data_IF_506194207206
#
_entry.id   IF_506194207206
#
_cell.length_a   1.000
_cell.length_b   1.000
_cell.length_c   1.000
_cell.angle_alpha   90.00
_cell.angle_beta   90.00
_cell.angle_gamma   90.00
#
_symmetry.space_group_name_H-M   'P 1'
#
loop_
_entity.id
_entity.type
_entity.pdbx_description
1 polymer ?
#
# COMPACT_ATOMS: atom_id res chain seq x y z
N UNK A 1 50.16 10.67 39.79
CA UNK A 1 51.48 9.95 39.76
C UNK A 1 51.22 8.50 39.91
N UNK A 2 52.11 7.62 39.08
CA UNK A 2 52.41 6.28 38.94
C UNK A 2 51.66 5.04 39.03
N UNK A 3 51.31 4.08 38.63
CA UNK A 3 51.13 2.71 38.95
C UNK A 3 52.34 2.05 38.82
N UNK A 4 52.79 0.43 39.28
CA UNK A 4 52.07 -0.28 39.38
C UNK A 4 52.26 -1.50 40.32
N UNK A 5 51.50 -2.62 40.06
CA UNK A 5 51.58 -4.12 40.47
C UNK A 5 50.37 -5.03 40.44
N UNK A 6 50.04 -6.02 39.28
CA UNK A 6 50.84 -7.19 38.98
C UNK A 6 50.31 -8.33 39.53
N UNK A 7 49.88 -9.14 38.80
CA UNK A 7 49.61 -10.86 39.42
C UNK A 7 48.79 -11.76 39.90
N UNK A 8 48.02 -12.38 39.73
CA UNK A 8 48.19 -13.88 38.32
C UNK A 8 47.19 -14.83 38.79
N UNK A 9 46.11 -15.03 37.87
CA UNK A 9 45.47 -16.42 38.01
C UNK A 9 44.63 -16.26 36.66
N UNK A 10 45.85 -17.08 35.53
CA UNK A 10 45.61 -18.29 34.57
C UNK A 10 43.96 -19.16 34.85
N UNK A 11 44.13 -19.90 34.35
CA UNK A 11 43.25 -20.59 33.61
C UNK A 11 41.40 -20.56 32.98
N UNK A 12 40.98 -21.03 32.28
CA UNK A 12 41.22 -22.18 31.31
C UNK A 12 40.86 -21.98 29.99
N UNK A 13 40.97 -22.09 28.91
CA UNK A 13 40.13 -22.69 27.45
C UNK A 13 39.45 -23.64 27.90
N UNK A 14 38.01 -23.69 27.20
CA UNK A 14 37.43 -24.89 26.52
C UNK A 14 36.83 -24.63 25.35
N UNK A 15 36.88 -24.44 24.69
CA UNK A 15 36.86 -24.88 22.93
C UNK A 15 36.04 -26.22 23.44
N UNK A 16 34.69 -26.70 22.28
CA UNK A 16 34.34 -27.34 21.96
C UNK A 16 32.63 -28.06 22.95
N UNK A 17 32.02 -27.63 22.54
CA UNK A 17 30.58 -29.06 22.33
C UNK A 17 29.64 -28.14 21.43
N UNK A 18 29.85 -28.64 20.36
CA UNK A 18 28.25 -28.28 19.17
C UNK A 18 27.68 -29.94 18.89
N UNK A 19 27.07 -29.72 19.34
CA UNK A 19 26.20 -31.17 18.61
C UNK A 19 24.54 -31.17 18.35
N UNK A 20 24.35 -31.14 16.90
CA UNK A 20 22.82 -31.83 16.44
C UNK A 20 22.20 -30.85 15.66
N UNK A 21 21.80 -30.65 14.53
CA UNK A 21 21.63 -31.26 13.73
C UNK A 21 20.17 -32.61 14.17
N UNK A 22 19.54 -32.08 14.81
CA UNK A 22 18.25 -33.31 14.82
C UNK A 22 17.29 -31.94 14.10
N UNK A 23 16.68 -32.63 12.86
CA UNK A 23 15.66 -31.62 11.99
C UNK A 23 14.55 -32.76 12.95
N UNK A 24 13.36 -32.07 13.38
CA UNK A 24 12.35 -32.32 14.17
C UNK A 24 11.29 -31.49 13.97
N UNK A 25 9.87 -31.74 13.12
CA UNK A 25 8.61 -31.12 13.18
C UNK A 25 8.11 -30.01 12.16
N UNK A 26 8.33 -30.23 10.93
CA UNK A 26 7.35 -29.76 9.93
C UNK A 26 7.07 -31.32 9.15
N UNK A 27 5.54 -31.51 9.35
CA UNK A 27 5.18 -32.79 7.97
C UNK A 27 4.60 -32.42 7.27
N UNK A 28 4.77 -32.77 5.69
CA UNK A 28 4.34 -32.17 4.74
C UNK A 28 2.88 -32.94 4.75
N UNK A 29 1.77 -32.24 4.78
CA UNK A 29 0.73 -33.19 4.08
C UNK A 29 0.63 -33.82 2.48
N UNK A 30 0.41 -35.23 2.73
CA UNK A 30 0.43 -36.49 1.87
C UNK A 30 -0.61 -36.41 1.03
N UNK A 31 -0.57 -35.48 0.19
CA UNK A 31 -2.01 -35.37 -0.86
C UNK A 31 -1.41 -34.27 -2.17
N UNK A 32 -0.38 -34.92 -3.02
CA UNK A 32 0.28 -34.58 -4.35
C UNK A 32 0.14 -36.03 -5.04
N UNK A 33 -0.69 -37.24 -5.41
CA UNK A 33 -0.39 -37.80 -5.92
C UNK A 33 0.52 -38.50 -7.42
N UNK A 34 1.57 -38.04 -7.73
CA UNK A 34 2.08 -38.83 -8.77
C UNK A 34 1.49 -39.34 -9.75
N UNK A 35 1.53 -38.51 -11.19
CA UNK A 35 0.92 -39.13 -12.55
C UNK A 35 1.20 -38.35 -13.60
N UNK A 36 2.01 -39.01 -14.46
CA UNK A 36 2.71 -38.46 -15.34
C UNK A 36 1.51 -39.07 -16.35
N UNK A 37 1.16 -37.65 -17.18
CA UNK A 37 1.19 -37.54 -18.76
C UNK A 37 0.90 -36.11 -19.02
N UNK A 38 2.02 -35.57 -20.62
CA UNK A 38 1.49 -34.82 -21.11
C UNK A 38 0.45 -35.28 -21.92
N UNK A 39 -0.34 -34.40 -22.67
CA UNK A 39 -0.60 -34.03 -24.25
C UNK A 39 -0.23 -32.80 -24.86
N UNK A 40 -0.02 -33.15 -26.18
CA UNK A 40 0.55 -31.69 -26.95
C UNK A 40 -0.96 -30.35 -27.08
N UNK A 41 -0.40 -29.50 -27.83
CA UNK A 41 -1.03 -28.48 -27.90
C UNK A 41 -2.33 -28.10 -28.84
N UNK A 42 -3.66 -28.02 -28.22
CA UNK A 42 -4.66 -27.78 -28.84
C UNK A 42 -5.40 -26.10 -28.94
N UNK A 43 -5.55 -25.88 -30.52
CA UNK A 43 -6.31 -24.28 -30.80
C UNK A 43 -7.39 -24.46 -29.81
N UNK A 44 -7.98 -22.75 -29.47
CA UNK A 44 -9.29 -22.55 -29.54
C UNK A 44 -9.49 -22.21 -28.47
N UNK A 45 -10.43 -20.77 -28.44
CA UNK A 45 -11.21 -20.46 -27.14
C UNK A 45 -11.21 -19.33 -26.42
N UNK A 46 -11.35 -18.23 -27.22
CA UNK A 46 -10.41 -16.53 -26.98
C UNK A 46 -11.58 -16.44 -25.66
N UNK A 47 -10.98 -15.78 -25.01
CA UNK A 47 -12.22 -15.15 -23.14
C UNK A 47 -13.17 -14.56 -23.86
N UNK A 48 -14.57 -14.97 -23.54
CA UNK A 48 -15.59 -13.89 -23.70
C UNK A 48 -15.64 -13.64 -22.51
N UNK A 49 -15.36 -11.46 -22.84
CA UNK A 49 -15.47 -10.76 -21.55
C UNK A 49 -16.64 -10.79 -21.20
N UNK A 50 -17.07 -10.85 -20.03
CA UNK A 50 -18.29 -10.32 -20.26
C UNK A 50 -18.48 -8.85 -19.71
N UNK A 51 -19.44 -8.47 -20.20
CA UNK A 51 -19.92 -7.24 -20.50
C UNK A 51 -21.57 -7.01 -19.99
N UNK A 52 -21.70 -5.94 -18.97
CA UNK A 52 -23.17 -5.71 -18.58
C UNK A 52 -23.93 -4.77 -19.60
N UNK A 53 -25.12 -4.97 -19.73
CA UNK A 53 -26.67 -4.21 -20.30
C UNK A 53 -25.97 -2.50 -20.66
N UNK A 54 -25.93 -2.32 -21.74
CA UNK A 54 -26.23 -0.86 -21.75
C UNK A 54 -24.38 0.00 -22.30
N UNK A 55 -24.05 -0.98 -22.59
CA UNK A 55 -22.42 -0.15 -23.30
C UNK A 55 -22.39 -1.32 -24.33
N UNK A 56 -23.17 -0.95 -25.99
CA UNK A 56 -22.37 -1.16 -26.85
C UNK A 56 -21.09 0.25 -27.59
N UNK A 57 -19.91 -0.45 -27.48
CA UNK A 57 -19.04 0.46 -27.90
C UNK A 57 -18.91 -0.16 -29.70
N UNK A 58 -19.16 0.91 -30.64
CA UNK A 58 -18.78 0.50 -31.71
C UNK A 58 -17.39 -0.51 -31.93
N UNK A 59 -17.51 -1.02 -32.99
CA UNK A 59 -16.32 -2.10 -33.31
C UNK A 59 -15.26 -1.45 -33.54
N UNK A 60 -14.22 -1.40 -33.23
CA UNK A 60 -12.87 -1.21 -33.39
C UNK A 60 -12.39 -1.45 -34.90
N UNK A 61 -12.67 -0.60 -35.97
CA UNK A 61 -12.01 -1.24 -37.65
C UNK A 61 -10.50 -0.97 -37.26
N UNK A 62 -9.87 -2.08 -38.01
CA UNK A 62 -8.69 -2.28 -38.02
C UNK A 62 -7.95 -1.91 -39.32
N UNK A 63 -6.74 -0.79 -39.21
CA UNK A 63 -5.95 -0.65 -39.94
C UNK A 63 -5.29 0.80 -40.07
N UNK A 64 -4.46 1.09 -39.76
CA UNK A 64 -2.99 2.08 -40.86
C UNK A 64 -1.82 1.59 -40.69
N UNK A 65 -1.07 1.14 -41.66
CA UNK A 65 0.08 1.17 -42.65
C UNK A 65 1.15 1.49 -41.48
N UNK A 66 2.23 0.25 -41.45
CA UNK A 66 3.31 0.93 -40.90
C UNK A 66 4.30 1.66 -42.28
N UNK A 67 4.57 2.70 -42.06
CA UNK A 67 5.64 3.24 -42.54
C UNK A 67 6.88 3.00 -42.46
N UNK A 68 8.27 3.18 -43.33
CA UNK A 68 9.36 2.51 -43.16
C UNK A 68 10.06 3.39 -42.51
N UNK A 69 10.84 3.05 -41.20
CA UNK A 69 11.76 4.43 -41.17
C UNK A 69 13.33 3.93 -41.69
N UNK A 70 14.03 5.35 -42.16
CA UNK A 70 15.32 4.82 -42.46
C UNK A 70 16.39 5.13 -41.58
N UNK A 71 17.46 3.73 -41.83
CA UNK A 71 18.31 3.19 -40.82
C UNK A 71 19.39 4.39 -40.07
N UNK A 72 19.64 4.57 -38.78
CA UNK A 72 20.28 5.63 -38.23
C UNK A 72 22.24 5.07 -38.41
N UNK A 73 23.11 5.92 -38.76
CA UNK A 73 24.42 5.51 -38.53
C UNK A 73 24.33 4.48 -37.63
N UNK A 74 26.01 3.87 -37.63
CA UNK A 74 26.40 3.14 -36.59
C UNK A 74 27.94 3.91 -36.47
N UNK A 75 27.52 4.41 -34.94
CA UNK A 75 28.92 4.89 -34.42
C UNK A 75 29.77 3.40 -33.43
N UNK A 76 30.63 3.71 -32.81
CA UNK A 76 31.52 2.39 -32.13
C UNK A 76 30.87 2.36 -30.87
N UNK A 77 30.39 1.29 -30.06
CA UNK A 77 30.19 0.56 -28.88
C UNK A 77 31.95 0.33 -28.27
N UNK A 78 31.70 0.94 -26.98
CA UNK A 78 32.72 0.62 -26.07
C UNK A 78 31.91 -0.33 -25.07
N UNK A 79 31.93 -1.42 -25.10
CA UNK A 79 31.46 -2.47 -24.42
C UNK A 79 31.42 -2.56 -22.93
N UNK A 80 30.67 -2.14 -22.04
CA UNK A 80 30.42 -3.15 -20.81
C UNK A 80 28.88 -3.94 -21.00
N UNK A 81 29.12 -5.29 -21.53
CA UNK A 81 27.92 -5.92 -21.04
C UNK A 81 27.68 -6.31 -20.05
N UNK A 82 26.62 -5.72 -19.47
CA UNK A 82 26.09 -6.28 -18.34
C UNK A 82 24.40 -6.69 -19.35
N UNK A 83 23.97 -8.08 -19.80
CA UNK A 83 22.89 -8.30 -19.69
C UNK A 83 21.86 -7.88 -18.48
N UNK A 84 20.50 -6.88 -19.28
CA UNK A 84 19.84 -7.02 -18.17
C UNK A 84 19.53 -7.73 -17.97
N UNK A 85 19.13 -7.78 -16.55
CA UNK A 85 18.87 -8.93 -15.35
C UNK A 85 17.49 -9.54 -15.32
N UNK A 86 16.93 -9.88 -16.02
CA UNK A 86 15.64 -10.16 -15.90
C UNK A 86 14.92 -10.42 -13.49
N UNK A 87 14.34 -9.64 -13.48
CA UNK A 87 13.90 -9.79 -12.07
C UNK A 87 13.24 -10.58 -11.75
N UNK A 88 13.48 -11.19 -10.63
CA UNK A 88 13.20 -12.89 -9.92
C UNK A 88 11.81 -12.50 -10.07
N UNK A 89 11.09 -13.93 -9.60
CA UNK A 89 9.60 -13.92 -9.02
C UNK A 89 9.55 -12.42 -7.75
N UNK A 90 9.90 -12.96 -6.99
CA UNK A 90 10.52 -12.00 -5.72
C UNK A 90 10.25 -10.47 -5.77
N UNK A 91 10.94 -10.31 -6.93
CA UNK A 91 11.84 -8.63 -7.46
C UNK A 91 9.81 -8.49 -7.96
N UNK A 92 9.94 -8.86 -8.98
CA UNK A 92 8.49 -8.77 -9.53
C UNK A 92 7.03 -8.69 -8.60
N UNK A 93 7.36 -9.53 -7.63
CA UNK A 93 5.82 -9.24 -6.53
C UNK A 93 6.00 -7.99 -5.44
N UNK A 94 7.60 -7.86 -5.37
CA UNK A 94 7.96 -6.75 -4.57
C UNK A 94 8.47 -5.29 -6.19
N UNK A 95 7.73 -5.36 -6.91
CA UNK A 95 8.01 -4.07 -8.41
C UNK A 95 7.14 -3.22 -7.74
N UNK A 96 7.84 -2.20 -7.82
CA UNK A 96 6.52 -0.62 -7.76
C UNK A 96 6.13 -0.14 -8.72
N UNK A 97 4.70 -0.45 -8.83
CA UNK A 97 3.79 -0.18 -9.49
C UNK A 97 2.73 0.83 -9.41
N UNK A 98 3.49 2.31 -8.46
CA UNK A 98 3.18 3.47 -8.67
C UNK A 98 3.61 3.83 -10.45
N UNK A 99 2.59 5.15 -10.47
CA UNK A 99 2.80 5.81 -12.03
C UNK A 99 2.83 7.27 -11.39
N UNK A 100 3.85 7.82 -10.62
CA UNK A 100 3.92 9.31 -10.23
C UNK A 100 3.22 10.28 -11.08
N UNK A 101 3.66 10.16 -12.47
CA UNK A 101 3.70 10.67 -13.63
C UNK A 101 2.54 10.94 -14.03
N UNK A 102 1.53 9.48 -14.26
CA UNK A 102 0.69 9.44 -14.79
C UNK A 102 -0.69 10.14 -13.45
N UNK A 103 -0.23 9.57 -12.77
CA UNK A 103 -0.77 10.25 -11.27
C UNK A 103 -1.01 11.81 -10.99
N UNK A 104 -0.04 12.24 -11.22
CA UNK A 104 0.06 13.87 -11.52
C UNK A 104 -0.38 14.34 -13.03
N UNK A 105 -0.66 13.74 -13.64
CA UNK A 105 -1.03 14.11 -14.77
C UNK A 105 -2.47 13.79 -14.40
N UNK A 106 -3.03 12.96 -14.00
CA UNK A 106 -4.41 12.78 -14.19
C UNK A 106 -5.21 13.59 -12.93
N UNK A 107 -4.49 14.15 -12.22
CA UNK A 107 -4.51 15.32 -11.37
C UNK A 107 -4.69 16.61 -11.62
N UNK A 108 -3.96 16.97 -12.60
CA UNK A 108 -4.15 18.68 -13.66
C UNK A 108 -5.01 18.28 -14.25
N UNK A 109 -5.38 17.28 -15.23
CA UNK A 109 -6.58 17.03 -15.78
C UNK A 109 -7.87 17.13 -15.11
N UNK A 110 -7.92 16.29 -14.07
CA UNK A 110 -9.04 16.90 -12.80
C UNK A 110 -9.22 18.03 -12.41
N UNK A 111 -8.37 18.70 -12.30
CA UNK A 111 -8.39 20.26 -11.82
C UNK A 111 -7.71 20.62 -10.36
N UNK A 112 -6.99 19.31 -10.13
CA UNK A 112 -6.51 19.49 -8.88
C UNK A 112 -4.92 19.64 -9.01
N UNK A 113 -4.32 20.79 -7.66
CA UNK A 113 -3.32 20.93 -7.67
C UNK A 113 -2.03 20.08 -7.52
N UNK A 114 -1.30 20.46 -7.90
CA UNK A 114 0.43 19.80 -7.57
C UNK A 114 1.39 20.64 -6.73
N UNK A 115 1.82 20.07 -5.78
CA UNK A 115 2.95 20.18 -5.31
C UNK A 115 4.50 19.11 -5.11
N UNK A 116 5.35 19.92 -4.46
CA UNK A 116 6.61 19.18 -4.28
C UNK A 116 6.27 18.26 -2.76
N UNK A 117 5.33 19.17 -1.89
CA UNK A 117 5.23 18.54 -0.66
C UNK A 117 6.34 19.55 0.42
N UNK A 118 6.59 20.56 0.19
CA UNK A 118 7.98 21.54 0.87
C UNK A 118 6.96 22.49 1.19
N UNK A 119 5.64 22.93 0.87
CA UNK A 119 5.14 24.42 1.47
C UNK A 119 4.97 24.20 2.51
N UNK A 120 4.42 25.35 3.52
CA UNK A 120 4.23 25.47 4.83
C UNK A 120 2.96 24.55 5.24
N UNK A 121 1.78 25.02 4.27
CA UNK A 121 0.55 24.20 4.27
C UNK A 121 0.73 22.43 4.21
N UNK A 122 2.00 21.90 3.85
CA UNK A 122 2.25 20.71 3.34
C UNK A 122 3.05 19.72 5.35
N UNK A 123 2.98 21.00 6.32
CA UNK A 123 3.62 20.68 7.53
C UNK A 123 2.55 19.45 7.93
N UNK A 124 1.53 19.14 8.01
CA UNK A 124 0.60 18.41 8.56
C UNK A 124 1.02 16.97 7.62
N UNK A 125 1.21 17.44 6.64
CA UNK A 125 1.46 15.65 6.11
C UNK A 125 2.94 14.68 6.45
N UNK A 126 3.67 15.99 7.36
CA UNK A 126 4.95 14.92 8.25
C UNK A 126 4.63 14.56 9.32
N UNK A 127 3.02 14.58 10.18
CA UNK A 127 2.59 14.09 10.88
C UNK A 127 1.43 12.88 10.73
N UNK A 128 0.71 12.98 9.44
CA UNK A 128 0.60 11.66 8.61
C UNK A 128 2.00 10.82 8.41
N UNK A 129 2.82 11.00 7.68
CA UNK A 129 3.90 9.88 7.65
C UNK A 129 4.02 9.67 8.75
N UNK A 130 4.67 10.23 9.96
CA UNK A 130 4.84 9.90 11.40
C UNK A 130 3.92 8.87 11.77
N UNK A 131 2.49 8.93 11.33
CA UNK A 131 1.95 8.11 12.19
C UNK A 131 1.01 6.60 11.34
N UNK A 132 1.38 6.96 9.86
CA UNK A 132 0.85 5.97 9.14
C UNK A 132 1.41 4.51 9.76
N UNK A 133 0.44 3.95 9.47
CA UNK A 133 0.46 2.26 9.97
C UNK A 133 1.24 1.49 9.34
N UNK A 134 2.09 1.98 8.53
CA UNK A 134 3.39 1.17 7.90
C UNK A 134 4.57 1.64 8.76
N UNK A 135 5.74 0.69 8.19
CA UNK A 135 6.92 0.85 8.93
C UNK A 135 7.63 1.88 8.00
N UNK A 136 7.59 3.74 8.52
CA UNK A 136 8.00 4.84 8.36
C UNK A 136 9.72 4.48 9.41
N UNK A 137 10.60 4.86 8.31
CA UNK A 137 11.71 5.62 9.11
C UNK A 137 12.31 6.81 8.88
N UNK A 138 13.42 7.45 9.18
CA UNK A 138 13.26 9.15 9.43
C UNK A 138 13.58 9.36 8.46
N UNK A 139 13.62 8.66 7.19
CA UNK A 139 14.06 9.56 5.93
C UNK A 139 13.09 9.67 4.90
N UNK A 140 11.88 8.93 5.42
CA UNK A 140 10.81 9.11 4.84
C UNK A 140 9.92 10.28 4.34
N UNK A 141 9.45 10.73 3.61
CA UNK A 141 8.53 12.26 3.63
C UNK A 141 7.50 12.25 2.45
N UNK A 142 6.80 13.12 2.43
CA UNK A 142 5.59 13.19 1.46
C UNK A 142 6.43 13.94 0.18
N UNK A 143 5.72 13.13 -1.13
CA UNK A 143 6.19 13.87 -2.23
C UNK A 143 5.16 13.31 -2.93
N UNK A 144 5.05 14.56 -4.44
CA UNK A 144 4.42 14.34 -4.91
C UNK A 144 3.39 14.89 -4.99
N UNK A 145 2.80 15.49 -4.00
CA UNK A 145 1.52 15.85 -3.44
C UNK A 145 0.56 16.59 -4.40
N UNK A 146 -0.73 16.18 -4.87
CA UNK A 146 -1.74 16.46 -5.27
C UNK A 146 -2.94 16.43 -4.00
N UNK A 147 -3.79 18.06 -4.26
CA UNK A 147 -4.83 18.24 -3.92
C UNK A 147 -5.75 18.73 -4.53
N UNK A 148 -7.43 17.70 -4.60
CA UNK A 148 -8.51 19.12 -5.03
C UNK A 148 -9.47 17.88 -4.22
N UNK A 149 -10.70 18.30 -4.98
CA UNK A 149 -12.11 17.78 -4.85
C UNK A 149 -12.65 16.84 -5.21
N UNK A 150 -12.59 15.29 -4.56
CA UNK A 150 -13.42 14.49 -5.18
C UNK A 150 -15.35 14.49 -5.13
N UNK A 151 -16.21 14.79 -5.33
CA UNK A 151 -17.35 14.97 -5.34
C UNK A 151 -17.88 16.01 -3.87
N UNK A 152 -17.79 15.88 -3.01
CA UNK A 152 -18.46 16.35 -1.78
C UNK A 152 -17.09 16.68 -0.75
N UNK A 153 -15.99 15.71 -1.01
CA UNK A 153 -14.47 15.67 -0.40
C UNK A 153 -13.29 15.97 -0.72
N UNK A 154 -12.62 17.39 -0.12
CA UNK A 154 -11.63 17.89 0.12
C UNK A 154 -10.64 16.43 -0.10
N UNK A 155 -9.27 16.30 -0.98
CA UNK A 155 -8.45 15.76 -0.63
C UNK A 155 -7.16 15.64 -0.77
N UNK A 156 -6.28 15.46 -0.13
CA UNK A 156 -4.84 15.35 -0.59
C UNK A 156 -4.37 14.11 -1.00
N UNK A 157 -3.56 13.79 -2.07
CA UNK A 157 -2.76 12.47 -1.80
C UNK A 157 -1.39 12.67 -2.39
N UNK A 158 -0.10 12.23 -1.61
CA UNK A 158 0.99 11.82 -2.08
C UNK A 158 1.51 11.01 -1.57
N UNK A 159 2.78 10.21 -2.04
CA UNK A 159 3.66 9.20 -2.19
C UNK A 159 4.59 9.01 -1.18
N UNK A 160 4.50 8.38 0.00
CA UNK A 160 5.76 8.38 1.46
C UNK A 160 6.85 7.68 0.37
N UNK A 161 7.95 8.70 0.28
CA UNK A 161 9.22 8.52 -0.33
C UNK A 161 10.63 8.15 0.59
N UNK A 162 10.85 6.85 0.29
CA UNK A 162 12.32 6.53 0.53
C UNK A 162 13.59 7.70 0.12
N UNK A 163 13.99 8.39 0.77
CA UNK A 163 15.30 9.33 -0.32
C UNK A 163 16.13 8.76 0.50
N UNK A 164 17.31 8.33 -0.20
CA UNK A 164 18.89 7.98 0.03
C UNK A 164 19.13 8.98 -1.05
N UNK A 165 20.83 9.30 -0.97
CA UNK A 165 22.20 10.24 -1.52
C UNK A 165 21.84 9.87 -3.13
N UNK A 166 21.41 9.00 -3.68
CA UNK A 166 21.07 8.45 -5.48
C UNK A 166 19.50 8.42 -5.51
N UNK A 167 18.69 8.21 -5.00
CA UNK A 167 17.23 7.71 -5.63
C UNK A 167 16.52 8.02 -4.65
N UNK A 168 14.87 8.42 -5.43
CA UNK A 168 13.82 8.63 -4.50
C UNK A 168 13.06 7.33 -4.84
N UNK A 169 12.68 6.48 -4.27
CA UNK A 169 11.53 5.42 -3.91
C UNK A 169 10.20 5.91 -3.34
N UNK A 170 9.13 5.91 -3.83
CA UNK A 170 7.99 5.73 -3.41
C UNK A 170 7.56 4.26 -3.43
N UNK A 171 7.19 4.43 -1.90
CA UNK A 171 6.95 3.04 -1.08
C UNK A 171 5.62 3.04 -0.89
N UNK A 172 4.96 4.12 -0.29
CA UNK A 172 3.50 3.79 -0.22
C UNK A 172 2.69 5.13 -0.50
N UNK A 173 1.20 4.71 -1.32
CA UNK A 173 0.63 5.84 -1.43
C UNK A 173 -0.50 6.59 -0.46
N UNK A 174 -0.31 7.46 -0.18
CA UNK A 174 -1.29 8.38 1.08
C UNK A 174 -2.68 8.40 0.36
N UNK A 175 -3.81 9.21 0.71
CA UNK A 175 -4.67 9.33 0.08
C UNK A 175 -5.33 10.12 1.70
N UNK A 176 -5.56 11.33 1.91
CA UNK A 176 -6.20 11.75 3.05
C UNK A 176 -7.48 12.64 2.59
N UNK A 177 -8.38 12.79 3.55
CA UNK A 177 -9.96 13.77 3.44
C UNK A 177 -9.27 14.84 4.92
N UNK A 178 -9.36 15.80 4.17
CA UNK A 178 -9.05 17.17 5.93
C UNK A 178 -10.96 16.61 6.85
N UNK A 179 -10.85 16.27 7.94
CA UNK A 179 -12.39 16.16 8.49
C UNK A 179 -12.33 17.49 9.69
N UNK A 180 -13.67 18.20 9.75
CA UNK A 180 -13.86 19.41 10.37
C UNK A 180 -14.04 19.17 11.41
N UNK A 181 -14.81 17.77 12.01
CA UNK A 181 -15.24 17.28 12.97
C UNK A 181 -14.36 16.26 13.84
N UNK A 182 -14.37 16.46 15.52
CA UNK A 182 -13.31 15.46 15.85
C UNK A 182 -13.53 13.68 15.29
N UNK A 183 -12.53 13.75 14.89
CA UNK A 183 -12.20 12.23 14.66
C UNK A 183 -11.82 11.21 16.06
N UNK A 184 -12.41 10.27 15.84
CA UNK A 184 -11.78 9.32 16.78
C UNK A 184 -10.60 9.09 16.61
N UNK A 185 -10.11 8.28 17.79
CA UNK A 185 -8.78 7.25 17.17
C UNK A 185 -9.11 5.94 16.81
N UNK A 186 -8.57 5.97 15.41
CA UNK A 186 -9.45 4.76 14.40
C UNK A 186 -8.47 3.94 13.38
N UNK A 187 -8.11 3.11 13.53
CA UNK A 187 -7.47 2.60 12.47
C UNK A 187 -8.51 1.20 11.94
N UNK A 188 -8.38 1.22 10.93
CA UNK A 188 -9.17 -0.09 10.15
C UNK A 188 -8.68 -0.63 9.06
N UNK A 189 -8.10 -2.19 9.55
CA UNK A 189 -7.06 -2.67 8.58
C UNK A 189 -7.43 -3.67 7.90
N UNK A 190 -6.75 -4.43 7.66
CA UNK A 190 -7.14 -6.54 6.77
C UNK A 190 -6.39 -6.80 7.81
N UNK A 191 -7.65 -7.95 7.74
CA UNK A 191 -7.30 -8.43 9.03
C UNK A 191 -5.94 -9.81 9.05
N UNK A 192 -5.20 -9.78 7.38
CA UNK A 192 -4.30 -10.61 7.44
C UNK A 192 -3.17 -9.58 7.32
N UNK A 193 -3.21 -8.31 7.35
CA UNK A 193 -2.36 -7.68 7.82
C UNK A 193 -1.63 -7.43 9.01
N UNK A 194 -0.11 -7.32 9.19
CA UNK A 194 0.30 -7.48 10.31
C UNK A 194 -0.22 -6.25 11.20
N UNK A 195 -0.58 -6.17 12.36
CA UNK A 195 -0.84 -5.03 13.38
C UNK A 195 0.37 -4.60 14.60
N UNK A 196 1.26 -3.44 13.57
CA UNK A 196 2.09 -2.65 14.13
C UNK A 196 1.98 -1.07 14.60
N UNK A 197 2.55 -0.73 15.49
CA UNK A 197 2.28 0.79 16.13
C UNK A 197 0.71 1.06 16.53
N UNK A 198 0.00 -0.02 16.82
CA UNK A 198 -1.21 0.20 17.48
C UNK A 198 -1.29 1.65 18.13
N UNK A 199 -0.53 2.05 18.37
CA UNK A 199 -0.74 3.44 19.17
C UNK A 199 -1.39 3.48 20.75
N UNK A 200 -1.87 2.07 21.29
CA UNK A 200 -2.61 1.90 22.19
C UNK A 200 -4.52 1.69 21.44
N UNK A 201 -4.62 1.52 20.46
CA UNK A 201 -5.77 1.27 19.64
C UNK A 201 -5.99 -0.23 20.15
N UNK A 202 -7.35 -0.31 20.39
CA UNK A 202 -7.75 -1.76 20.91
C UNK A 202 -8.39 -2.15 19.78
N UNK A 203 -8.97 -3.58 19.82
CA UNK A 203 -9.94 -4.17 18.92
C UNK A 203 -11.21 -4.27 19.31
N UNK A 204 -12.16 -3.34 18.21
CA UNK A 204 -13.66 -3.43 18.21
C UNK A 204 -14.01 -4.16 17.38
N UNK A 205 -14.80 -5.43 17.70
CA UNK A 205 -15.78 -5.96 17.13
C UNK A 205 -16.39 -5.19 16.37
N UNK A 206 -17.13 -5.18 14.95
CA UNK A 206 -17.94 -4.66 14.16
C UNK A 206 -19.13 -5.49 14.64
N UNK A 207 -19.83 -6.40 15.05
CA UNK A 207 -20.81 -7.19 15.29
C UNK A 207 -21.14 -8.37 13.72
N UNK A 208 -20.41 -8.46 12.79
CA UNK A 208 -20.64 -9.01 11.86
C UNK A 208 -19.57 -10.18 11.43
N UNK A 209 -19.79 -11.19 11.64
CA UNK A 209 -18.60 -12.24 11.22
C UNK A 209 -18.06 -12.13 9.58
N UNK A 210 -18.57 -11.71 8.84
CA UNK A 210 -18.06 -11.65 7.62
C UNK A 210 -17.32 -10.82 7.27
N UNK A 211 -17.57 -9.24 8.06
CA UNK A 211 -16.66 -8.12 7.92
C UNK A 211 -15.53 -8.79 8.98
N UNK A 212 -15.62 -9.02 10.22
CA UNK A 212 -14.34 -9.61 11.33
C UNK A 212 -13.68 -10.37 10.93
N UNK A 213 -13.94 -11.11 9.95
CA UNK A 213 -13.13 -12.14 9.33
C UNK A 213 -12.20 -11.33 8.24
N UNK A 214 -12.44 -10.07 7.44
CA UNK A 214 -11.52 -10.02 6.35
C UNK A 214 -10.96 -8.31 6.96
N UNK A 215 -11.65 -7.93 7.99
CA UNK A 215 -11.34 -6.45 8.27
C UNK A 215 -11.07 -6.30 10.04
N UNK A 216 -10.34 -6.14 10.55
CA UNK A 216 -10.16 -5.66 12.04
C UNK A 216 -9.95 -4.08 12.14
N UNK A 217 -10.91 -3.24 12.74
CA UNK A 217 -11.37 -2.26 13.65
C UNK A 217 -11.01 -2.22 14.59
N UNK A 218 -10.18 -1.11 14.58
CA UNK A 218 -9.06 -0.43 16.04
C UNK A 218 -9.37 1.19 16.42
N UNK A 219 -10.06 0.97 17.45
CA UNK A 219 -10.32 2.32 17.92
C UNK A 219 -9.71 2.64 19.22
N UNK A 220 -9.41 3.86 19.79
CA UNK A 220 -9.00 4.74 20.56
C UNK A 220 -10.50 4.50 21.93
N UNK A 221 -10.28 3.63 23.09
CA UNK A 221 -11.52 3.56 23.54
C UNK A 221 -11.27 4.73 24.63
N UNK A 222 -11.26 5.98 24.76
CA UNK A 222 -11.22 6.92 25.96
C UNK A 222 -12.44 6.49 26.20
N UNK A 223 -13.73 6.83 25.49
CA UNK A 223 -15.15 6.89 25.94
C UNK A 223 -15.93 6.53 24.89
N UNK A 224 -17.21 6.29 25.50
CA UNK A 224 -18.40 5.51 24.63
C UNK A 224 -18.66 5.80 23.70
N UNK A 225 -18.32 6.98 23.49
CA UNK A 225 -18.83 8.11 22.37
C UNK A 225 -17.71 7.65 21.45
N UNK A 226 -16.38 7.67 21.06
CA UNK A 226 -15.61 7.43 20.38
C UNK A 226 -15.86 5.89 20.20
N UNK A 227 -15.76 5.09 20.71
CA UNK A 227 -16.43 3.62 20.27
C UNK A 227 -17.54 3.65 19.61
N UNK A 228 -18.74 4.45 19.57
CA UNK A 228 -20.03 4.52 19.18
C UNK A 228 -19.91 4.61 17.36
N UNK A 229 -18.59 6.09 17.16
CA UNK A 229 -18.84 6.69 15.84
C UNK A 229 -17.55 5.25 14.84
N UNK A 230 -17.09 4.84 15.52
CA UNK A 230 -16.07 3.37 15.05
C UNK A 230 -16.66 2.61 14.84
N UNK A 231 -18.23 2.15 15.57
CA UNK A 231 -18.82 1.23 15.35
C UNK A 231 -19.69 1.11 14.21
N UNK A 232 -20.27 2.67 14.04
CA UNK A 232 -21.25 3.11 13.03
C UNK A 232 -20.46 3.18 11.79
N UNK A 233 -19.43 3.67 11.68
CA UNK A 233 -18.20 3.72 10.15
C UNK A 233 -18.42 2.16 9.61
N UNK A 234 -18.24 1.40 10.59
CA UNK A 234 -18.18 0.20 9.96
C UNK A 234 -19.60 -0.86 9.94
N UNK A 235 -20.61 -0.31 10.61
CA UNK A 235 -21.98 -0.51 10.40
C UNK A 235 -22.87 0.36 8.67
N UNK A 236 -22.00 1.13 8.59
CA UNK A 236 -22.78 1.57 7.49
C UNK A 236 -22.37 0.48 6.07
N UNK A 237 -23.60 0.51 5.55
CA UNK A 237 -23.53 -0.65 4.56
C UNK A 237 -23.06 0.10 3.29
N UNK A 238 -22.68 1.29 2.59
CA UNK A 238 -22.15 1.78 1.74
C UNK A 238 -20.47 1.30 1.90
N UNK A 239 -20.14 1.75 3.37
CA UNK A 239 -18.71 1.82 3.51
C UNK A 239 -18.51 0.11 3.52
N UNK A 240 -19.46 -0.97 4.36
CA UNK A 240 -18.81 -2.31 4.15
C UNK A 240 -19.40 -3.13 2.94
N UNK A 241 -20.21 -2.63 2.02
CA UNK A 241 -20.23 -2.96 0.84
C UNK A 241 -18.72 -2.67 -0.38
N UNK A 242 -18.44 -1.21 -0.04
CA UNK A 242 -17.16 -0.82 -0.39
C UNK A 242 -16.04 -1.95 -0.06
N UNK A 243 -15.39 -1.89 1.15
CA UNK A 243 -14.69 -2.40 1.96
C UNK A 243 -14.40 -3.98 1.53
N UNK A 244 -15.69 -5.01 1.55
CA UNK A 244 -15.72 -6.21 1.03
C UNK A 244 -16.01 -6.16 -0.16
N UNK A 245 -15.91 -5.16 -1.37
CA UNK A 245 -16.14 -5.30 -2.64
C UNK A 245 -14.35 -4.96 -3.22
N UNK A 246 -13.21 -4.94 -2.13
CA UNK A 246 -11.52 -4.55 -2.39
C UNK A 246 -11.12 -5.53 -2.08
N UNK A 247 -10.47 -5.41 -2.75
CA UNK A 247 -8.66 -6.74 -2.32
C UNK A 247 -8.13 -6.50 -0.99
N UNK A 248 -8.42 -5.36 -0.10
CA UNK A 248 -8.13 -5.40 1.01
C UNK A 248 -6.76 -4.83 0.82
N UNK A 249 -6.11 -4.28 -0.02
CA UNK A 249 -4.98 -3.53 -0.11
C UNK A 249 -4.73 -2.33 0.76
N UNK A 250 -5.70 -1.87 1.50
CA UNK A 250 -5.29 -0.59 1.21
C UNK A 250 -6.06 -0.58 3.61
N UNK A 251 -5.04 0.41 4.05
CA UNK A 251 -5.26 0.47 5.07
C UNK A 251 -5.83 1.86 6.15
N UNK A 252 -6.83 2.24 6.78
CA UNK A 252 -7.31 3.64 6.83
C UNK A 252 -6.89 4.08 8.19
N UNK A 253 -6.82 5.07 8.46
CA UNK A 253 -6.52 5.87 10.19
C UNK A 253 -6.86 7.07 9.85
N UNK A 254 -7.01 7.67 10.72
CA UNK A 254 -7.04 9.13 11.77
C UNK A 254 -5.59 9.48 12.34
N UNK A 255 -5.53 10.28 12.06
CA UNK A 255 -4.11 11.40 12.74
C UNK A 255 -4.09 12.79 12.36
N UNK A 256 -3.92 13.69 12.41
CA UNK A 256 -3.59 15.16 12.32
C UNK A 256 -4.64 15.77 11.83
N UNK A 257 -6.14 15.56 12.39
CA UNK A 257 -7.28 15.80 11.59
C UNK A 257 -8.01 15.70 10.24
N UNK A 258 -7.45 14.50 9.84
CA UNK A 258 -7.37 13.71 8.40
C UNK A 258 -8.41 12.19 8.72
N UNK A 259 -8.76 11.52 7.90
CA UNK A 259 -9.16 10.44 7.65
C UNK A 259 -8.05 9.67 6.14
N UNK A 260 -7.16 8.98 6.54
CA UNK A 260 -6.14 8.48 5.64
C UNK A 260 -6.51 7.18 5.19
N UNK A 261 -5.71 6.89 3.85
CA UNK A 261 -6.07 5.64 3.50
C UNK A 261 -4.89 5.76 2.93
N UNK A 262 -3.84 4.37 3.18
CA UNK A 262 -2.81 3.88 2.40
C UNK A 262 -2.64 2.95 1.96
N UNK A 263 -1.56 2.79 0.76
CA UNK A 263 -1.72 1.24 0.00
C UNK A 263 -0.08 0.90 -0.16
N UNK A 264 0.81 -0.17 -0.16
CA UNK A 264 1.51 -0.35 -0.49
C UNK A 264 2.25 -0.60 -1.89
N UNK A 265 2.25 0.78 -2.48
CA UNK A 265 2.18 0.81 -3.86
C UNK A 265 2.58 2.44 -3.84
N UNK A 266 2.93 3.03 -5.00
CA UNK A 266 3.21 4.42 -5.30
C UNK A 266 1.27 4.44 -5.88
N UNK A 267 1.20 6.27 -6.00
CA UNK A 267 -0.19 6.45 -6.49
C UNK A 267 0.05 5.80 -8.06
N UNK A 268 -1.50 5.80 -8.38
CA UNK A 268 -1.96 6.20 -10.02
C UNK A 268 -2.84 6.18 -10.22
N UNK A 269 -3.56 6.84 -11.29
CA UNK A 269 -5.12 6.86 -11.51
C UNK A 269 -6.54 6.43 -10.86
N UNK A 270 -6.10 5.17 -11.03
CA UNK A 270 -7.02 4.39 -10.83
C UNK A 270 -6.90 4.11 -9.01
N UNK A 271 -6.24 4.29 -8.23
CA UNK A 271 -5.65 4.53 -6.41
C UNK A 271 -6.54 5.58 -6.18
N UNK A 272 -6.16 6.42 -7.07
CA UNK A 272 -6.85 7.41 -6.74
C UNK A 272 -8.07 7.92 -6.41
N UNK A 273 -8.62 7.39 -7.65
CA UNK A 273 -10.38 7.44 -7.29
C UNK A 273 -11.21 6.29 -6.46
N UNK A 274 -10.52 4.95 -6.68
CA UNK A 274 -10.71 4.00 -5.45
C UNK A 274 -10.89 4.45 -3.89
N UNK A 275 -9.29 5.36 -3.80
CA UNK A 275 -9.27 6.24 -2.34
C UNK A 275 -10.08 7.44 -2.23
N UNK A 276 -10.65 7.64 -3.22
CA UNK A 276 -11.73 8.86 -3.33
C UNK A 276 -13.26 8.62 -2.77
N UNK A 277 -13.63 7.24 -3.72
CA UNK A 277 -14.73 6.55 -3.26
C UNK A 277 -14.95 6.25 -1.61
N UNK A 278 -13.59 5.37 -1.49
CA UNK A 278 -13.69 5.01 0.41
C UNK A 278 -14.37 6.10 1.29
N UNK A 279 -13.24 7.01 0.94
CA UNK A 279 -12.63 8.49 1.70
C UNK A 279 -14.29 8.97 2.26
N UNK A 280 -14.61 9.47 0.82
CA UNK A 280 -15.58 10.14 0.60
C UNK A 280 -16.83 9.58 1.54
N UNK A 281 -17.38 8.02 0.96
CA UNK A 281 -18.22 7.37 2.08
C UNK A 281 -18.05 7.05 3.66
N UNK A 282 -16.74 7.24 3.99
CA UNK A 282 -16.58 6.54 5.09
C UNK A 282 -16.43 8.35 6.02
N UNK A 283 -15.68 9.39 5.21
CA UNK A 283 -16.46 10.82 6.09
C UNK A 283 -17.94 11.16 5.87
N UNK A 284 -18.76 10.73 5.22
CA UNK A 284 -19.95 10.64 5.11
C UNK A 284 -20.46 9.84 6.60
N UNK A 285 -20.30 8.50 6.42
CA UNK A 285 -20.70 7.60 7.89
C UNK A 285 -19.89 8.64 8.93
N UNK A 286 -19.33 9.16 9.09
CA UNK A 286 -18.77 9.55 10.43
C UNK A 286 -19.32 11.03 10.48
N UNK A 287 -18.93 11.87 9.52
CA UNK A 287 -20.57 13.24 9.52
C UNK A 287 -21.78 12.53 10.06
N UNK A 288 -22.62 11.51 9.53
CA UNK A 288 -23.81 11.17 10.16
C UNK A 288 -23.87 10.26 11.59
N UNK A 289 -22.31 10.08 11.98
CA UNK A 289 -22.65 9.33 13.61
C UNK A 289 -22.07 10.79 14.47
N UNK A 290 -21.64 11.91 14.18
CA UNK A 290 -21.07 12.93 14.93
C UNK A 290 -22.68 14.12 15.13
#
# INVERSE_FOLDING_TARGET
>A
MSSPHDRDDDRDDDRDDRPGDRAEGWSEPVHLGKGDRAPAPGEGGGSGAWQPPGWDLPAAEPERRTEEQPPAPTGPVVGRGGRPRTPSVAEQVFAYRGDTVGAQGWALQHGWTVSDGTAPEDAVLAELVATAPVRTAKEHRAAGVMRGRAGAVDLVAFDVVFVDKRRTVPQWAVTAAPVLLPLPGLRLSPARFWRHRTGGLVPLPSGDEAFDARWVLLAAVPDEASGAAARRLVADPVVRGLLLGTDDGDEFWTAAGHLAAVRPDGHRPELLEHHARLLAAMVAALAGAA
#
